data_IF_135918267326
#
_entry.id   IF_135918267326
#
_cell.length_a   1.000
_cell.length_b   1.000
_cell.length_c   1.000
_cell.angle_alpha   90.00
_cell.angle_beta   90.00
_cell.angle_gamma   90.00
#
_symmetry.space_group_name_H-M   'P 1'
#
loop_
_entity.id
_entity.type
_entity.pdbx_description
1 polymer ?
#
# COMPACT_ATOMS: atom_id res chain seq x y z
N UNK A 1 -3.14 -32.56 -34.46
CA UNK A 1 -3.62 -31.20 -33.23
C UNK A 1 -4.16 -31.64 -32.10
N UNK A 2 -2.92 -30.91 -31.06
CA UNK A 2 -2.84 -30.82 -30.13
C UNK A 2 -3.60 -29.49 -29.50
N UNK A 3 -4.13 -28.86 -28.56
CA UNK A 3 -5.03 -27.59 -28.01
C UNK A 3 -4.17 -27.65 -26.88
N UNK A 4 -3.86 -26.91 -26.26
CA UNK A 4 -3.36 -26.08 -24.81
C UNK A 4 -4.09 -26.43 -23.31
N UNK A 5 -3.89 -25.84 -22.03
CA UNK A 5 -2.18 -24.72 -22.08
C UNK A 5 -1.84 -25.18 -20.96
N UNK A 6 -0.48 -24.48 -20.54
CA UNK A 6 0.28 -24.40 -19.74
C UNK A 6 -0.24 -23.25 -18.72
N UNK A 7 -0.43 -23.65 -17.54
CA UNK A 7 -0.79 -22.61 -16.12
C UNK A 7 0.32 -22.35 -15.61
N UNK A 8 1.25 -21.24 -15.68
CA UNK A 8 2.33 -20.64 -14.92
C UNK A 8 1.86 -20.43 -13.13
N UNK A 9 2.61 -20.84 -12.44
CA UNK A 9 2.47 -19.97 -11.28
C UNK A 9 2.48 -18.87 -10.80
N UNK A 10 1.40 -18.50 -10.30
CA UNK A 10 1.31 -16.83 -9.49
C UNK A 10 2.08 -17.18 -7.90
N UNK A 11 3.51 -16.56 -7.95
CA UNK A 11 4.62 -16.15 -6.76
C UNK A 11 4.54 -14.55 -6.63
N UNK A 12 3.52 -14.12 -5.80
CA UNK A 12 3.94 -12.58 -5.26
C UNK A 12 2.80 -12.14 -4.24
N UNK A 13 1.91 -12.93 -4.15
CA UNK A 13 0.65 -12.63 -3.02
C UNK A 13 1.03 -12.77 -1.75
N UNK A 14 1.91 -13.67 -1.20
CA UNK A 14 2.05 -14.12 0.38
C UNK A 14 2.67 -13.02 1.28
N UNK A 15 3.37 -11.67 1.02
CA UNK A 15 3.85 -11.15 1.69
C UNK A 15 3.02 -10.09 2.04
N UNK A 16 2.61 -9.31 1.21
CA UNK A 16 1.30 -8.31 1.45
C UNK A 16 0.43 -8.67 2.05
N UNK A 17 -0.34 -10.05 1.94
CA UNK A 17 -1.19 -10.66 2.63
C UNK A 17 -0.73 -11.20 4.18
N UNK A 18 0.00 -11.51 4.58
CA UNK A 18 0.85 -11.49 5.78
C UNK A 18 0.54 -10.43 6.67
N UNK A 19 0.96 -9.40 5.78
CA UNK A 19 1.22 -7.86 6.64
C UNK A 19 -0.16 -7.48 7.49
N UNK A 20 -0.70 -7.64 5.89
CA UNK A 20 -1.96 -7.31 6.15
C UNK A 20 -3.62 -7.70 6.88
N UNK A 21 -3.15 -9.27 7.20
CA UNK A 21 -3.79 -9.88 8.13
C UNK A 21 -3.10 -9.23 9.74
N UNK A 22 -1.83 -9.56 9.96
CA UNK A 22 -1.25 -8.45 11.27
C UNK A 22 -2.13 -6.94 11.75
N UNK A 23 -1.82 -6.74 11.13
CA UNK A 23 -2.79 -5.12 10.85
C UNK A 23 -3.88 -5.06 10.96
N UNK A 24 -4.47 -6.28 10.38
CA UNK A 24 -5.91 -6.24 10.68
C UNK A 24 -6.21 -7.07 12.11
N UNK A 25 -5.46 -7.89 12.46
CA UNK A 25 -5.20 -8.29 14.13
C UNK A 25 -5.54 -7.32 15.39
N UNK A 26 -4.23 -6.13 15.20
CA UNK A 26 -4.45 -5.40 15.84
C UNK A 26 -5.27 -4.22 15.78
N UNK A 27 -5.80 -3.60 14.39
CA UNK A 27 -7.01 -3.07 14.45
C UNK A 27 -8.53 -3.56 15.07
N UNK A 28 -8.23 -5.17 15.04
CA UNK A 28 -9.09 -5.68 16.28
C UNK A 28 -9.24 -5.92 17.46
N UNK A 29 -8.02 -5.64 17.31
CA UNK A 29 -7.97 -5.38 19.59
C UNK A 29 -8.15 -3.94 19.87
N UNK A 30 -7.87 -3.35 18.92
CA UNK A 30 -8.00 -1.92 19.30
C UNK A 30 -9.96 -1.71 19.71
N UNK A 31 -10.63 -2.09 18.15
CA UNK A 31 -11.94 -2.01 18.56
C UNK A 31 -12.86 -2.90 19.70
N UNK A 32 -11.98 -4.13 20.38
CA UNK A 32 -12.20 -4.62 21.28
C UNK A 32 -11.75 -4.39 22.51
N UNK A 33 -11.25 -3.11 23.00
CA UNK A 33 -10.77 -2.21 23.89
C UNK A 33 -11.66 -1.16 23.77
N UNK A 34 -12.29 -0.54 23.05
CA UNK A 34 -13.11 0.02 22.93
C UNK A 34 -14.95 -0.33 23.27
N UNK A 35 -14.89 -1.12 22.36
CA UNK A 35 -16.04 -2.03 22.55
C UNK A 35 -16.13 -3.89 23.37
N UNK A 36 -15.95 -3.72 24.39
CA UNK A 36 -15.87 -5.14 24.76
C UNK A 36 -17.24 -5.91 24.92
N UNK A 37 -18.30 -5.78 24.45
CA UNK A 37 -19.69 -6.31 23.80
C UNK A 37 -19.65 -6.67 22.74
N UNK A 38 -18.53 -6.28 21.96
CA UNK A 38 -19.21 -6.43 20.59
C UNK A 38 -18.25 -7.82 20.55
N UNK A 39 -18.78 -8.81 19.32
CA UNK A 39 -18.03 -9.88 19.27
C UNK A 39 -16.72 -9.75 18.78
N UNK A 40 -15.20 -9.91 18.86
CA UNK A 40 -13.86 -10.62 17.84
C UNK A 40 -14.17 -11.01 16.62
N UNK A 41 -15.42 -11.75 16.28
CA UNK A 41 -15.36 -12.25 14.83
C UNK A 41 -16.65 -11.61 14.34
N UNK A 42 -17.27 -10.48 15.20
CA UNK A 42 -18.46 -9.55 14.05
C UNK A 42 -17.26 -8.39 13.48
N UNK A 43 -16.13 -8.19 14.54
CA UNK A 43 -15.47 -7.30 14.20
C UNK A 43 -14.24 -7.58 12.95
N UNK A 44 -13.85 -8.72 13.19
CA UNK A 44 -13.02 -9.33 12.18
C UNK A 44 -13.64 -8.98 10.50
N UNK A 45 -15.48 -10.05 10.59
CA UNK A 45 -15.97 -9.94 9.31
C UNK A 45 -16.24 -8.37 8.81
N UNK A 46 -16.59 -7.47 9.50
CA UNK A 46 -17.51 -6.18 9.56
C UNK A 46 -15.35 -5.46 8.93
N UNK A 47 -14.42 -6.00 9.41
CA UNK A 47 -12.81 -4.91 8.72
C UNK A 47 -12.78 -6.00 7.69
N UNK A 48 -13.61 -6.99 7.34
CA UNK A 48 -12.79 -7.94 5.71
C UNK A 48 -13.68 -6.71 4.66
N UNK A 49 -14.77 -6.88 5.18
CA UNK A 49 -15.89 -5.80 4.31
C UNK A 49 -15.75 -4.55 4.00
N UNK A 50 -15.68 -4.18 4.75
CA UNK A 50 -15.31 -2.52 5.06
C UNK A 50 -13.72 -2.25 4.63
N UNK A 51 -12.69 -3.06 3.90
CA UNK A 51 -11.27 -2.93 3.63
C UNK A 51 -10.32 -2.41 5.14
N UNK A 52 -10.60 -3.24 6.17
CA UNK A 52 -9.65 -2.71 6.95
C UNK A 52 -9.93 -1.33 7.91
N UNK A 53 -10.98 -0.68 7.38
CA UNK A 53 -11.60 0.42 8.24
C UNK A 53 -11.78 0.60 9.63
N UNK A 54 -11.02 0.60 10.51
CA UNK A 54 -11.20 0.78 11.57
C UNK A 54 -12.39 2.17 12.63
N UNK A 55 -12.45 3.52 11.43
CA UNK A 55 -13.00 4.37 11.73
C UNK A 55 -14.52 3.74 11.24
N UNK A 56 -15.01 3.80 9.75
CA UNK A 56 -16.16 2.74 9.79
C UNK A 56 -16.60 1.83 10.46
N UNK A 57 -16.13 0.77 11.42
CA UNK A 57 -16.38 -0.14 12.10
C UNK A 57 -17.04 0.29 13.59
N UNK A 58 -16.15 1.51 13.77
CA UNK A 58 -16.42 2.34 15.29
C UNK A 58 -17.46 2.84 14.84
N UNK A 59 -17.63 3.50 13.83
CA UNK A 59 -18.83 4.81 13.88
C UNK A 59 -20.28 3.51 13.79
N UNK A 60 -20.21 2.50 13.03
CA UNK A 60 -21.47 1.34 12.99
C UNK A 60 -21.25 0.83 14.53
N UNK A 61 -20.54 0.52 15.14
CA UNK A 61 -20.84 0.30 16.79
C UNK A 61 -21.58 0.83 17.15
N UNK A 62 -21.33 2.51 17.42
CA UNK A 62 -21.97 3.44 17.87
C UNK A 62 -23.21 4.62 17.12
N UNK A 63 -23.18 3.77 16.47
CA UNK A 63 -24.80 4.03 15.51
C UNK A 63 -25.91 3.35 16.09
N UNK A 64 -26.08 2.22 17.04
CA UNK A 64 -26.41 1.45 18.03
C UNK A 64 -26.99 0.15 16.80
N UNK A 65 -26.48 0.06 15.47
CA UNK A 65 -26.90 -0.82 14.91
C UNK A 65 -26.38 -2.59 14.58
N UNK A 66 -25.28 -2.22 16.03
CA UNK A 66 -24.14 -3.06 16.30
C UNK A 66 -24.11 -3.73 14.33
N UNK A 67 -22.65 -4.80 14.91
CA UNK A 67 -21.92 -5.46 13.42
C UNK A 67 -23.11 -6.43 13.01
N UNK A 68 -22.56 -6.70 11.57
CA UNK A 68 -23.54 -7.74 10.93
C UNK A 68 -22.99 -8.85 11.49
N UNK A 69 -23.45 -10.23 11.66
CA UNK A 69 -23.22 -11.41 11.96
C UNK A 69 -22.68 -11.97 11.16
N UNK A 70 -21.52 -12.48 11.41
CA UNK A 70 -20.65 -12.75 10.16
C UNK A 70 -21.28 -14.59 9.83
N UNK A 71 -21.47 -14.78 8.66
CA UNK A 71 -21.71 -16.35 8.41
C UNK A 71 -20.88 -17.21 8.84
N UNK A 72 -21.84 -18.30 8.72
CA UNK A 72 -21.15 -19.65 9.66
C UNK A 72 -19.84 -20.16 8.90
N UNK A 73 -19.73 -19.57 7.38
CA UNK A 73 -19.09 -20.42 6.82
C UNK A 73 -17.17 -19.45 6.96
N UNK A 74 -17.43 -18.47 7.68
CA UNK A 74 -16.46 -17.08 7.83
C UNK A 74 -15.31 -17.98 9.28
N UNK A 75 -14.54 -18.96 8.72
CA UNK A 75 -13.35 -18.69 9.68
C UNK A 75 -12.51 -18.00 9.32
N UNK A 76 -12.53 -17.59 10.72
CA UNK A 76 -11.40 -16.27 10.83
C UNK A 76 -9.55 -17.14 10.50
N UNK A 77 -8.71 -16.67 9.92
CA UNK A 77 -7.46 -17.00 10.18
C UNK A 77 -6.60 -17.54 11.62
N UNK A 78 -6.80 -18.68 11.46
CA UNK A 78 -6.28 -19.43 12.94
C UNK A 78 -4.97 -19.01 13.23
N UNK A 79 -4.37 -17.67 14.79
CA UNK A 79 -2.98 -18.03 14.27
C UNK A 79 -1.82 -19.34 14.06
N UNK A 80 -1.39 -19.08 13.33
CA UNK A 80 -0.65 -20.33 12.91
C UNK A 80 0.47 -20.50 13.86
N UNK A 81 0.33 -21.51 14.92
CA UNK A 81 1.71 -21.61 15.85
C UNK A 81 3.14 -22.07 15.19
N UNK A 82 3.99 -21.56 15.42
CA UNK A 82 5.15 -21.90 14.96
C UNK A 82 5.55 -21.66 13.67
N UNK A 83 6.69 -20.73 12.84
CA UNK A 83 7.05 -20.64 12.56
C UNK A 83 8.53 -20.11 12.11
N UNK A 84 9.05 -20.74 13.79
CA UNK A 84 10.85 -19.76 13.78
C UNK A 84 11.22 -19.99 12.23
N UNK A 85 11.34 -18.83 11.67
CA UNK A 85 12.35 -19.03 10.61
C UNK A 85 13.76 -18.49 10.83
N UNK A 86 14.34 -19.61 10.96
CA UNK A 86 15.95 -19.47 11.40
C UNK A 86 16.64 -18.47 10.06
N UNK A 87 17.41 -17.17 9.95
CA UNK A 87 17.49 -16.58 9.30
C UNK A 87 18.83 -17.42 8.57
N UNK A 88 18.94 -18.28 7.24
CA UNK A 88 19.54 -18.35 6.66
C UNK A 88 19.95 -17.97 5.75
N UNK A 89 21.37 -17.08 5.49
CA UNK A 89 21.54 -15.70 4.87
C UNK A 89 21.76 -16.71 2.99
N UNK A 90 20.95 -17.15 2.35
CA UNK A 90 20.57 -18.16 1.35
C UNK A 90 20.44 -16.89 0.58
N UNK A 91 22.08 -16.67 -0.70
CA UNK A 91 22.01 -15.83 -1.84
C UNK A 91 20.81 -15.68 -2.70
N UNK A 92 20.51 -14.40 -2.74
CA UNK A 92 19.32 -14.15 -3.47
C UNK A 92 19.58 -14.82 -4.95
N UNK A 93 18.48 -15.91 -5.55
CA UNK A 93 18.47 -16.20 -7.05
C UNK A 93 18.47 -14.42 -8.24
N UNK A 94 19.10 -14.15 -8.65
CA UNK A 94 18.86 -13.04 -9.66
C UNK A 94 17.52 -13.08 -10.06
N UNK A 95 16.46 -11.92 -9.45
CA UNK A 95 15.47 -11.87 -10.06
C UNK A 95 15.33 -11.83 -11.64
N UNK A 96 14.44 -12.53 -12.48
CA UNK A 96 14.32 -11.99 -13.86
C UNK A 96 14.27 -10.44 -13.76
N UNK A 97 14.84 -9.93 -15.18
CA UNK A 97 14.71 -8.62 -15.51
C UNK A 97 13.09 -8.13 -15.93
N UNK A 98 12.69 -7.22 -14.16
CA UNK A 98 11.15 -7.28 -14.64
C UNK A 98 11.49 -5.49 -14.97
N UNK A 99 10.34 -5.74 -15.89
CA UNK A 99 10.81 -3.83 -16.47
C UNK A 99 10.51 -2.91 -15.90
N UNK A 100 11.26 -2.13 -16.29
CA UNK A 100 11.06 -0.88 -15.02
C UNK A 100 10.06 -0.02 -14.68
N UNK A 101 9.69 -0.03 -13.32
CA UNK A 101 8.64 0.87 -13.00
C UNK A 101 8.13 2.19 -13.93
N UNK A 102 9.16 2.83 -14.21
CA UNK A 102 9.18 4.25 -15.59
C UNK A 102 8.60 3.75 -16.51
N UNK A 103 9.20 2.74 -17.25
CA UNK A 103 8.94 2.16 -18.82
C UNK A 103 7.53 1.09 -18.40
N UNK A 104 7.27 0.85 -16.97
CA UNK A 104 5.57 0.15 -16.89
C UNK A 104 4.52 0.94 -17.08
N UNK A 105 5.20 2.27 -16.01
CA UNK A 105 4.25 3.15 -16.10
C UNK A 105 3.93 4.74 -17.00
N UNK A 106 5.17 4.42 -18.34
CA UNK A 106 5.21 5.39 -18.98
C UNK A 106 5.76 6.88 -18.51
N UNK A 107 6.50 6.93 -17.35
CA UNK A 107 6.91 7.94 -16.95
C UNK A 107 8.37 8.81 -17.61
N UNK A 108 8.62 8.07 -18.53
CA UNK A 108 9.78 8.47 -18.91
C UNK A 108 10.18 10.12 -19.54
N UNK A 109 8.93 10.58 -19.82
CA UNK A 109 8.80 12.13 -20.07
C UNK A 109 8.86 13.28 -18.98
N UNK A 110 8.49 12.46 -18.00
CA UNK A 110 8.71 13.00 -16.56
C UNK A 110 10.02 13.82 -16.21
N UNK A 111 10.53 12.49 -16.41
CA UNK A 111 12.26 12.48 -16.43
C UNK A 111 13.33 13.45 -16.52
N UNK A 112 12.53 13.89 -17.78
CA UNK A 112 13.57 14.77 -18.50
C UNK A 112 13.02 15.95 -18.12
N UNK A 113 12.52 16.43 -17.30
CA UNK A 113 12.00 17.82 -17.14
C UNK A 113 12.55 18.00 -15.84
N UNK A 114 13.18 19.19 -15.76
CA UNK A 114 13.85 19.52 -14.39
C UNK A 114 12.79 20.35 -13.54
N UNK A 115 12.59 20.35 -12.72
CA UNK A 115 11.03 20.60 -11.66
C UNK A 115 11.23 21.93 -11.45
N UNK A 116 11.60 23.03 -12.55
CA UNK A 116 11.35 24.42 -12.71
C UNK A 116 10.04 24.83 -13.49
N UNK A 117 9.79 23.58 -14.52
CA UNK A 117 8.67 23.77 -15.52
C UNK A 117 7.61 23.30 -15.62
N UNK A 118 7.14 22.67 -14.31
CA UNK A 118 5.66 21.38 -13.99
C UNK A 118 5.35 21.73 -13.18
N UNK A 119 5.35 22.73 -11.99
CA UNK A 119 4.89 23.55 -11.47
C UNK A 119 3.75 24.40 -11.66
N UNK A 120 4.08 25.29 -13.22
CA UNK A 120 3.72 25.96 -13.60
C UNK A 120 2.21 25.72 -14.54
N UNK A 121 2.00 24.60 -14.58
CA UNK A 121 0.63 23.81 -15.82
C UNK A 121 -0.20 23.21 -14.77
N UNK A 122 -0.59 22.73 -13.76
CA UNK A 122 -1.72 22.64 -13.61
C UNK A 122 -2.03 23.14 -11.87
N UNK A 123 -2.09 24.60 -12.01
CA UNK A 123 -1.96 25.86 -11.13
C UNK A 123 -3.11 26.61 -11.43
N UNK A 124 -4.12 26.41 -12.05
CA UNK A 124 -4.93 27.53 -12.84
C UNK A 124 -6.43 27.14 -12.70
N UNK A 125 -7.06 27.51 -10.88
CA UNK A 125 -8.83 27.00 -10.95
C UNK A 125 -8.63 27.41 -9.03
N UNK A 126 -8.68 28.37 -9.08
CA UNK A 126 -8.93 28.94 -7.78
C UNK A 126 -7.82 28.97 -6.41
N UNK A 127 -7.53 30.11 -6.19
CA UNK A 127 -7.09 31.20 -5.10
C UNK A 127 -8.17 30.71 -3.94
N UNK A 128 -7.64 30.44 -3.01
CA UNK A 128 -8.25 31.19 -1.54
C UNK A 128 -7.50 30.78 -0.85
N UNK A 129 -6.90 31.63 0.07
CA UNK A 129 -6.16 31.52 1.43
C UNK A 129 -6.78 30.48 2.28
N UNK A 130 -5.88 29.35 2.71
CA UNK A 130 -5.51 28.92 4.10
C UNK A 130 -4.57 28.21 4.56
N UNK A 131 -3.66 28.55 5.57
CA UNK A 131 -2.74 27.73 6.41
C UNK A 131 -1.96 26.42 5.66
N UNK A 132 -0.79 25.88 5.95
CA UNK A 132 -0.47 24.52 6.11
C UNK A 132 -1.43 23.83 7.02
N UNK A 133 -2.51 23.20 6.49
CA UNK A 133 -3.45 22.66 6.95
C UNK A 133 -2.85 21.20 6.42
N UNK A 134 -1.83 20.08 7.20
CA UNK A 134 -1.59 19.12 7.34
C UNK A 134 -2.98 18.14 6.98
N UNK A 135 -3.72 18.49 5.80
CA UNK A 135 -4.98 17.74 5.69
C UNK A 135 -4.60 16.03 5.68
N UNK A 136 -5.29 15.55 6.83
CA UNK A 136 -5.11 14.57 6.70
C UNK A 136 -5.44 13.69 5.62
N UNK A 137 -4.73 12.88 4.85
CA UNK A 137 -4.47 12.47 3.40
C UNK A 137 -5.84 11.28 3.60
N UNK A 138 -7.00 11.64 3.64
CA UNK A 138 -8.44 11.30 3.53
C UNK A 138 -8.66 10.65 2.04
N UNK A 139 -8.51 9.70 1.56
CA UNK A 139 -8.55 8.78 0.80
C UNK A 139 -10.35 9.55 0.13
N UNK A 140 -9.84 10.44 -0.99
CA UNK A 140 -11.10 10.97 -1.51
C UNK A 140 -12.70 9.84 -1.36
N UNK A 141 -13.74 10.19 -1.35
CA UNK A 141 -14.86 9.29 -1.25
C UNK A 141 -15.09 8.85 -2.69
N UNK A 142 -14.65 9.80 -3.21
CA UNK A 142 -14.97 9.64 -4.97
C UNK A 142 -14.21 8.74 -5.07
N UNK A 143 -14.87 7.87 -6.10
CA UNK A 143 -13.58 6.68 -7.07
C UNK A 143 -12.98 7.52 -7.73
N UNK A 144 -13.20 8.13 -9.05
CA UNK A 144 -12.31 8.98 -9.88
C UNK A 144 -11.72 9.39 -9.39
N UNK A 145 -11.57 10.34 -8.50
CA UNK A 145 -10.57 11.37 -7.70
C UNK A 145 -9.88 10.83 -6.83
N UNK A 146 -10.38 9.41 -6.52
CA UNK A 146 -9.66 8.60 -5.49
C UNK A 146 -8.22 7.52 -6.08
N UNK A 147 -8.63 7.24 -7.31
CA UNK A 147 -7.86 6.53 -8.48
C UNK A 147 -6.60 8.14 -9.63
N UNK A 148 -6.91 8.74 -9.60
CA UNK A 148 -6.25 9.77 -9.74
C UNK A 148 -5.30 10.19 -8.48
N UNK A 149 -5.62 10.45 -7.38
CA UNK A 149 -4.46 10.46 -6.11
C UNK A 149 -3.80 9.51 -6.17
N UNK A 150 -4.35 8.55 -6.34
CA UNK A 150 -3.08 7.03 -5.79
C UNK A 150 -2.47 6.87 -7.09
N UNK A 151 -2.80 7.48 -8.41
CA UNK A 151 -2.01 7.23 -9.64
C UNK A 151 -0.71 8.30 -9.08
N UNK A 152 -1.22 9.68 -8.91
CA UNK A 152 -0.42 10.73 -9.14
C UNK A 152 0.85 10.17 -7.59
N UNK A 153 0.59 9.56 -6.36
CA UNK A 153 0.72 9.40 -5.32
C UNK A 153 2.39 8.12 -5.72
N UNK A 154 1.78 7.51 -6.56
CA UNK A 154 2.49 6.32 -7.50
C UNK A 154 3.49 7.12 -8.27
N UNK A 155 3.07 7.83 -8.81
CA UNK A 155 4.23 7.96 -10.04
C UNK A 155 5.25 9.25 -9.06
N UNK A 156 5.16 10.02 -8.40
CA UNK A 156 5.87 10.96 -7.24
C UNK A 156 6.37 9.93 -6.75
N UNK A 157 6.15 8.80 -5.55
CA UNK A 157 6.79 7.52 -5.33
C UNK A 157 7.97 7.01 -6.80
N UNK A 158 7.72 6.44 -7.66
CA UNK A 158 8.35 6.33 -8.51
C UNK A 158 9.87 7.27 -8.84
N UNK A 159 9.51 8.21 -9.16
CA UNK A 159 10.14 9.40 -9.86
C UNK A 159 11.22 9.82 -8.55
N UNK A 160 10.74 9.87 -7.26
CA UNK A 160 11.58 10.04 -6.03
C UNK A 160 12.60 8.86 -5.83
N UNK A 161 11.95 7.98 -5.63
CA UNK A 161 13.14 6.73 -5.83
C UNK A 161 14.22 6.70 -6.54
N UNK A 162 13.88 6.87 -7.65
CA UNK A 162 14.88 7.19 -8.85
C UNK A 162 15.91 8.15 -8.46
N UNK A 163 15.26 9.28 -8.39
CA UNK A 163 16.23 10.55 -7.65
C UNK A 163 16.85 10.36 -6.66
N UNK A 164 17.13 9.47 -5.29
CA UNK A 164 17.05 9.16 -4.64
C UNK A 164 18.14 7.83 -4.87
N UNK A 165 18.54 7.00 -6.15
CA UNK A 165 19.19 5.87 -6.36
C UNK A 165 20.08 7.23 -7.23
N UNK A 166 19.87 7.65 -7.97
CA UNK A 166 20.62 8.69 -8.73
C UNK A 166 21.67 9.44 -7.94
N UNK A 167 21.58 9.83 -6.90
CA UNK A 167 22.24 10.57 -5.85
C UNK A 167 23.00 9.85 -5.32
N UNK A 168 22.71 8.48 -4.85
CA UNK A 168 23.48 7.47 -4.33
C UNK A 168 24.57 6.95 -4.90
N UNK A 169 24.35 6.89 -6.24
CA UNK A 169 25.16 6.40 -6.90
C UNK A 169 26.46 7.54 -7.82
N UNK A 170 25.88 8.46 -7.74
CA UNK A 170 26.60 9.66 -7.67
C UNK A 170 27.39 9.67 -6.66
N UNK A 171 26.92 9.72 -5.54
CA UNK A 171 27.73 9.62 -4.33
C UNK A 171 28.93 8.68 -4.27
N UNK A 172 28.22 7.70 -4.23
CA UNK A 172 28.93 6.40 -3.99
C UNK A 172 30.38 6.59 -5.11
N UNK A 173 29.77 6.94 -6.49
CA UNK A 173 30.69 6.81 -7.47
C UNK A 173 31.88 8.23 -7.05
N UNK A 174 31.97 9.24 -6.12
CA UNK A 174 32.78 10.24 -5.51
C UNK A 174 33.47 9.65 -4.63
N UNK A 175 32.90 9.02 -3.97
CA UNK A 175 33.52 8.60 -2.59
C UNK A 175 34.53 7.22 -3.34
N UNK A 176 34.54 6.05 -3.99
CA UNK A 176 35.53 5.28 -4.65
C UNK A 176 36.54 5.89 -5.34
N UNK A 177 36.11 7.46 -5.96
CA UNK A 177 37.57 7.68 -5.88
C UNK A 177 38.46 8.49 -5.80
N UNK A 178 38.34 8.74 -4.26
CA UNK A 178 38.85 9.83 -3.36
C UNK A 178 39.75 8.25 -2.55
N UNK A 179 39.98 7.09 -3.06
CA UNK A 179 40.26 6.38 -2.39
C UNK A 179 41.60 5.79 -2.85
N UNK A 180 42.49 5.58 -4.00
CA UNK A 180 43.58 5.53 -4.48
C UNK A 180 44.25 6.78 -4.68
#
# INVERSE_FOLDING_TARGET
NSNGPSTGPRGGAGAASANNVRAREADVERIQQMFPQVSRRSIMWDLQRNGGNVVATTERVLSGRGLEVPPQSFQPPLPSANSSTSSTTTAKPARPLQPDLITRYNLGSKINIPPLATAEEEGKGREEEKKPQMQNSSWSANKGERQALLQRRREEMILAARRKMEAKVAAEASLGKQGI
#
